data_IF_885499183559
#
_entry.id   IF_885499183559
#
_cell.length_a   1.000
_cell.length_b   1.000
_cell.length_c   1.000
_cell.angle_alpha   90.00
_cell.angle_beta   90.00
_cell.angle_gamma   90.00
#
_symmetry.space_group_name_H-M   'P 1'
#
loop_
_entity.id
_entity.type
_entity.pdbx_description
1 polymer ?
#
# COMPACT_ATOMS: atom_id res chain seq x y z
N UNK A 1 5.15 -5.81 18.85
CA UNK A 1 4.82 -4.55 17.73
C UNK A 1 5.20 -3.32 18.43
N UNK A 2 6.17 -2.68 17.99
CA UNK A 2 6.55 -1.58 19.06
C UNK A 2 5.66 -0.66 18.09
N UNK A 3 4.85 0.92 19.00
CA UNK A 3 4.23 1.73 17.81
C UNK A 3 5.21 2.67 17.47
N UNK A 4 5.36 2.58 15.69
CA UNK A 4 5.44 4.03 15.06
C UNK A 4 5.27 5.42 15.58
N UNK A 5 6.47 6.64 15.90
CA UNK A 5 6.30 7.25 16.24
C UNK A 5 5.33 8.24 15.63
N UNK A 6 4.44 9.25 15.63
CA UNK A 6 3.15 10.26 15.54
C UNK A 6 2.49 9.62 14.28
N UNK A 7 2.03 8.40 14.67
CA UNK A 7 1.25 7.40 14.05
C UNK A 7 -0.17 8.31 13.79
N UNK A 8 -0.65 8.64 14.93
CA UNK A 8 -1.63 10.17 14.37
C UNK A 8 -1.42 10.93 12.99
N UNK A 9 -0.33 11.00 12.58
CA UNK A 9 -0.04 11.86 11.42
C UNK A 9 -0.99 11.05 10.38
N UNK A 10 -0.87 9.86 10.19
CA UNK A 10 -0.91 8.83 8.99
C UNK A 10 -2.68 8.07 9.03
N UNK A 11 -3.45 8.21 10.43
CA UNK A 11 -4.41 8.13 10.66
C UNK A 11 -5.73 9.29 11.12
N UNK A 12 -5.22 10.41 10.20
CA UNK A 12 -6.37 11.10 10.77
C UNK A 12 -8.22 11.04 10.38
N UNK A 13 -9.14 11.45 10.94
CA UNK A 13 -10.45 11.36 10.23
C UNK A 13 -10.48 12.38 9.22
N UNK A 14 -11.06 11.83 8.28
CA UNK A 14 -11.38 12.56 6.99
C UNK A 14 -12.47 12.73 6.64
N UNK A 15 -13.29 14.08 6.57
CA UNK A 15 -13.78 14.51 5.76
C UNK A 15 -14.03 14.01 4.58
N UNK A 16 -15.23 13.88 3.49
CA UNK A 16 -15.12 14.08 2.31
C UNK A 16 -14.50 14.91 1.60
N UNK A 17 -14.80 16.34 1.83
CA UNK A 17 -13.89 17.02 1.33
C UNK A 17 -12.26 17.10 1.19
N UNK A 18 -12.32 16.58 2.35
CA UNK A 18 -9.82 16.28 2.79
C UNK A 18 -9.74 15.40 1.82
N UNK A 19 -11.06 14.12 2.02
CA UNK A 19 -10.65 12.92 0.75
C UNK A 19 -10.64 12.90 -0.47
N UNK A 20 -11.06 13.98 -1.17
CA UNK A 20 -10.61 14.67 -2.25
C UNK A 20 -9.54 15.67 -2.42
N UNK A 21 -9.53 16.54 -1.89
CA UNK A 21 -8.31 17.57 -1.45
C UNK A 21 -6.96 16.90 -1.22
N UNK A 22 -6.57 15.84 -0.50
CA UNK A 22 -5.35 15.23 0.39
C UNK A 22 -5.03 13.88 -0.58
N UNK A 23 -5.88 13.31 -1.61
CA UNK A 23 -5.47 12.49 -1.72
C UNK A 23 -3.88 12.50 -2.80
N UNK A 24 -2.89 11.46 -2.40
CA UNK A 24 -3.38 10.00 -2.06
C UNK A 24 -3.23 9.86 -1.01
N UNK A 25 -2.64 11.26 0.46
CA UNK A 25 -2.97 10.60 1.66
C UNK A 25 -1.47 10.59 1.93
N UNK A 26 -1.17 10.90 3.53
CA UNK A 26 0.00 11.02 3.76
C UNK A 26 0.20 9.42 4.17
N UNK A 27 1.50 9.17 4.40
CA UNK A 27 1.77 7.31 4.16
C UNK A 27 3.61 7.36 5.19
N UNK A 28 3.94 6.74 5.98
CA UNK A 28 5.28 6.39 6.65
C UNK A 28 6.30 6.11 4.93
N UNK A 29 7.54 6.73 5.32
CA UNK A 29 8.32 6.39 5.06
C UNK A 29 9.00 4.86 5.17
N UNK A 30 9.15 4.01 4.51
CA UNK A 30 9.56 2.74 4.96
C UNK A 30 8.59 1.65 5.45
N UNK A 31 8.83 0.23 6.04
CA UNK A 31 7.60 -0.86 6.39
C UNK A 31 7.17 -0.02 7.68
N UNK A 32 5.38 -0.76 7.96
CA UNK A 32 4.96 -0.83 8.80
C UNK A 32 4.04 -1.95 8.79
N UNK A 33 3.05 -2.14 10.17
CA UNK A 33 1.61 -2.62 9.92
C UNK A 33 1.06 -1.96 10.88
N UNK A 34 0.04 -1.81 10.52
CA UNK A 34 -1.65 -1.45 10.62
C UNK A 34 -2.01 -2.53 11.36
N UNK A 35 -2.00 -2.56 12.85
CA UNK A 35 -2.75 -3.37 13.48
C UNK A 35 -4.07 -2.61 14.66
N UNK A 36 -5.06 -3.36 15.06
CA UNK A 36 -5.80 -2.16 16.37
C UNK A 36 -5.89 -1.29 16.25
N UNK A 37 -6.20 -0.56 14.62
CA UNK A 37 -6.18 0.53 14.64
C UNK A 37 -4.62 1.60 14.53
N UNK A 38 -3.92 0.86 14.69
CA UNK A 38 -2.66 1.90 15.35
C UNK A 38 -1.38 1.28 14.08
N UNK A 39 -0.26 2.16 14.37
CA UNK A 39 0.85 1.90 13.23
C UNK A 39 1.85 1.60 14.30
N UNK A 40 2.42 0.15 13.72
CA UNK A 40 3.52 -0.44 14.61
C UNK A 40 4.82 -0.30 13.61
N UNK A 41 6.07 -0.30 14.02
CA UNK A 41 7.22 -1.05 12.95
C UNK A 41 6.88 -2.16 12.29
N UNK A 42 7.50 -2.76 11.90
CA UNK A 42 7.80 -3.63 10.99
C UNK A 42 9.29 -4.10 11.29
N UNK A 43 8.95 -5.11 12.27
CA UNK A 43 10.10 -5.96 12.93
C UNK A 43 10.03 -7.40 13.17
N UNK A 44 8.45 -7.96 12.42
CA UNK A 44 9.23 -9.53 11.98
C UNK A 44 8.31 -10.00 10.58
N UNK A 45 8.72 -10.00 10.00
CA UNK A 45 8.84 -11.17 8.19
C UNK A 45 7.74 -11.85 8.96
N UNK A 46 7.38 -12.70 9.90
CA UNK A 46 6.51 -14.03 10.12
C UNK A 46 5.04 -13.22 9.45
N UNK A 47 4.88 -11.95 9.84
CA UNK A 47 3.66 -11.46 9.44
C UNK A 47 2.94 -11.36 8.31
N UNK A 48 4.00 -11.22 7.12
CA UNK A 48 3.92 -11.52 5.75
C UNK A 48 3.48 -12.96 5.13
N UNK A 49 3.81 -13.87 5.94
CA UNK A 49 3.10 -15.29 6.18
C UNK A 49 2.19 -15.87 5.24
N UNK A 50 1.71 -16.21 4.47
CA UNK A 50 0.45 -16.82 3.66
C UNK A 50 -0.16 -15.56 3.19
N UNK A 51 0.34 -14.45 3.19
CA UNK A 51 -0.72 -13.30 2.34
C UNK A 51 -0.51 -13.21 0.85
N UNK A 52 -0.98 -12.29 0.37
CA UNK A 52 -0.63 -12.09 -1.45
C UNK A 52 0.03 -10.45 -1.58
N UNK A 53 0.66 -10.56 -1.72
CA UNK A 53 1.48 -9.29 -2.20
C UNK A 53 0.63 -8.27 -3.18
N UNK A 54 -0.09 -7.43 -2.74
CA UNK A 54 -0.17 -6.09 -3.81
C UNK A 54 0.38 -4.75 -3.30
N UNK A 55 0.73 -4.44 -4.77
CA UNK A 55 1.53 -3.41 -5.13
C UNK A 55 -0.02 -2.02 -4.67
N UNK A 56 0.55 -0.83 -3.73
CA UNK A 56 -0.16 -0.20 -3.25
C UNK A 56 -0.36 1.21 -4.41
N UNK A 57 -0.89 1.93 -5.12
CA UNK A 57 -1.34 3.12 -6.10
C UNK A 57 -1.78 3.54 -5.29
N UNK A 58 -1.23 5.03 -5.64
CA UNK A 58 -2.67 6.05 -4.90
C UNK A 58 -3.13 5.92 -3.95
N UNK A 59 -4.22 5.84 -3.01
CA UNK A 59 -4.42 6.59 -1.77
C UNK A 59 -4.17 5.21 -0.88
N UNK A 60 -4.35 3.76 -1.62
CA UNK A 60 -4.15 2.48 -1.27
C UNK A 60 -2.35 2.52 -0.19
N UNK A 61 -1.77 3.50 -0.77
CA UNK A 61 -0.48 3.46 0.13
C UNK A 61 -0.43 3.74 1.67
N UNK A 62 -1.59 4.76 1.92
CA UNK A 62 -1.83 5.25 2.86
C UNK A 62 -2.15 4.51 4.41
N UNK A 63 -2.25 4.67 5.26
CA UNK A 63 -2.50 3.64 6.21
C UNK A 63 -4.14 4.30 6.81
N UNK A 64 -4.63 5.63 6.81
CA UNK A 64 -5.91 5.80 7.02
C UNK A 64 -6.72 5.20 6.06
N UNK A 65 -5.98 4.76 4.40
CA UNK A 65 -7.20 4.24 3.78
C UNK A 65 -6.86 3.00 3.79
N UNK A 66 -6.47 2.05 4.12
CA UNK A 66 -6.20 0.22 4.38
C UNK A 66 -6.94 0.39 6.06
N UNK A 67 -6.74 1.46 7.13
CA UNK A 67 -8.06 1.41 7.77
C UNK A 67 -9.47 1.35 7.68
N UNK A 68 -9.37 2.51 6.63
CA UNK A 68 -11.25 2.74 6.70
C UNK A 68 -11.77 1.65 5.41
N UNK A 69 -10.59 0.81 4.78
CA UNK A 69 -11.11 -0.63 3.69
C UNK A 69 -11.11 -1.73 4.83
N UNK A 70 -10.40 -1.84 6.06
CA UNK A 70 -10.05 -3.41 6.33
C UNK A 70 -11.00 -3.15 8.00
N UNK A 71 -10.97 -1.98 8.60
CA UNK A 71 -11.46 -1.83 9.73
C UNK A 71 -10.35 -1.90 11.09
N UNK A 72 -10.62 -1.31 12.10
CA UNK A 72 -9.81 -0.99 13.47
C UNK A 72 -9.22 -2.91 13.55
N UNK A 73 -9.56 -3.71 13.58
CA UNK A 73 -9.50 -4.93 14.01
C UNK A 73 -8.35 -6.03 13.06
N UNK A 74 -8.25 -5.29 11.67
CA UNK A 74 -7.03 -5.61 10.42
C UNK A 74 -5.58 -5.71 10.95
N UNK A 75 -5.40 -6.66 10.59
CA UNK A 75 -3.57 -6.80 10.51
C UNK A 75 -3.07 -6.30 8.98
N UNK A 76 -2.40 -5.91 8.81
CA UNK A 76 -1.84 -5.39 7.30
C UNK A 76 -0.57 -4.99 7.63
N UNK A 77 -0.15 -5.45 6.66
CA UNK A 77 1.90 -5.37 7.01
C UNK A 77 1.94 -5.07 5.67
N UNK A 78 2.93 -3.90 5.53
CA UNK A 78 3.17 -2.52 4.30
C UNK A 78 4.34 -3.00 4.27
N UNK A 79 4.91 -2.85 3.43
CA UNK A 79 6.54 -3.12 2.80
C UNK A 79 7.05 -1.80 1.56
N UNK A 80 8.21 -1.32 1.87
CA UNK A 80 8.61 -0.27 0.25
C UNK A 80 8.85 -1.97 -0.91
N UNK A 81 8.77 -1.23 -1.98
CA UNK A 81 8.49 -1.66 -3.55
C UNK A 81 9.65 -0.60 -4.55
N UNK A 82 10.31 -0.81 -5.38
CA UNK A 82 10.18 -0.27 -6.91
C UNK A 82 9.43 -0.59 -7.71
N UNK A 83 8.72 -0.37 -8.48
CA UNK A 83 8.43 -0.28 -9.63
C UNK A 83 9.02 0.36 -10.48
N UNK A 84 10.02 -0.93 -11.62
CA UNK A 84 10.88 -0.43 -12.61
C UNK A 84 9.66 -0.28 -13.99
N UNK A 85 10.75 0.63 -14.71
CA UNK A 85 10.33 1.09 -16.06
C UNK A 85 8.59 1.37 -15.99
N UNK A 86 7.82 1.92 -14.83
CA UNK A 86 6.65 2.74 -14.92
C UNK A 86 6.75 4.02 -13.99
N UNK A 87 5.52 4.72 -14.42
CA UNK A 87 5.22 5.96 -13.70
C UNK A 87 3.81 5.73 -13.03
N UNK A 88 3.72 6.52 -12.11
CA UNK A 88 1.98 6.30 -11.55
C UNK A 88 1.41 7.97 -11.94
N UNK A 89 0.84 7.84 -12.80
CA UNK A 89 0.02 8.87 -13.83
C UNK A 89 -1.69 9.20 -12.96
N UNK A 90 -2.14 10.64 -13.17
CA UNK A 90 -3.51 10.40 -13.34
C UNK A 90 -4.40 9.43 -14.24
N UNK A 91 -5.37 9.03 -13.74
CA UNK A 91 -6.46 8.23 -14.82
C UNK A 91 -7.45 9.38 -15.06
N UNK A 92 -8.16 9.08 -15.81
CA UNK A 92 -9.20 10.13 -16.61
C UNK A 92 -10.51 9.57 -15.68
N UNK A 93 -10.17 9.47 -14.50
CA UNK A 93 -11.48 8.94 -13.51
C UNK A 93 -11.70 9.61 -12.41
N UNK A 94 -13.19 10.08 -12.22
CA UNK A 94 -13.10 10.72 -10.71
C UNK A 94 -13.98 9.78 -9.97
N UNK A 95 -13.42 9.74 -8.48
CA UNK A 95 -13.80 8.90 -7.31
C UNK A 95 -14.76 9.41 -6.97
N UNK A 96 -16.03 8.70 -6.60
CA UNK A 96 -17.18 9.04 -6.09
C UNK A 96 -16.86 10.28 -4.85
N UNK A 97 -16.24 10.75 -4.17
CA UNK A 97 -15.66 11.96 -3.09
C UNK A 97 -15.10 13.06 -3.99
N UNK A 98 -14.75 12.69 -5.32
CA UNK A 98 -14.31 13.69 -6.25
C UNK A 98 -12.51 13.84 -6.20
N UNK A 99 -11.78 12.72 -5.94
CA UNK A 99 -10.59 12.56 -5.98
C UNK A 99 -10.03 12.33 -7.70
N UNK A 100 -9.17 12.51 -8.37
CA UNK A 100 -8.69 12.16 -9.14
C UNK A 100 -8.01 10.99 -9.19
N UNK A 101 -8.25 9.95 -9.70
CA UNK A 101 -7.61 8.63 -9.46
C UNK A 101 -6.27 7.91 -9.78
N UNK A 102 -5.41 7.33 -9.53
CA UNK A 102 -4.13 7.11 -9.96
C UNK A 102 -3.74 5.57 -10.49
N UNK A 103 -3.48 5.72 -11.75
CA UNK A 103 -3.05 4.24 -11.98
C UNK A 103 -1.00 3.87 -12.39
N UNK A 104 -0.93 2.71 -12.55
CA UNK A 104 0.37 2.80 -13.58
C UNK A 104 0.59 2.98 -15.23
N UNK A 105 1.37 3.40 -15.42
CA UNK A 105 1.69 3.93 -16.69
C UNK A 105 2.88 3.29 -17.30
N UNK A 106 3.15 2.09 -18.04
CA UNK A 106 4.11 2.32 -18.81
C UNK A 106 5.50 3.48 -19.22
N UNK A 107 6.04 3.76 -18.57
CA UNK A 107 7.55 4.43 -18.52
C UNK A 107 8.78 4.33 -18.46
N UNK A 108 9.29 3.31 -19.63
CA UNK A 108 11.03 2.95 -19.64
C UNK A 108 12.25 4.10 -19.12
N UNK A 109 12.83 3.28 -18.16
CA UNK A 109 13.67 4.16 -16.91
C UNK A 109 13.37 4.83 -16.14
N UNK A 110 11.83 4.61 -15.84
CA UNK A 110 11.63 5.22 -14.96
C UNK A 110 11.12 3.99 -13.70
N UNK A 111 11.85 4.51 -12.55
CA UNK A 111 11.71 3.71 -11.08
C UNK A 111 10.83 4.68 -9.98
N UNK A 112 9.86 4.00 -9.50
CA UNK A 112 8.94 4.97 -8.71
C UNK A 112 9.08 3.75 -7.44
N UNK A 113 9.11 4.87 -6.07
CA UNK A 113 8.98 4.40 -4.88
C UNK A 113 7.67 4.57 -4.96
N UNK A 114 7.26 2.84 -4.88
CA UNK A 114 5.92 2.26 -3.79
C UNK A 114 5.89 1.61 -2.64
N UNK A 115 4.74 0.66 -1.92
CA UNK A 115 4.76 -0.11 -1.24
C UNK A 115 3.74 -1.14 -1.55
N UNK A 116 4.23 -2.18 -0.76
CA UNK A 116 3.20 -3.63 -0.80
C UNK A 116 2.21 -3.78 0.73
N UNK A 117 0.95 -3.70 0.24
CA UNK A 117 0.10 -3.88 1.25
C UNK A 117 0.19 -5.93 0.77
N UNK A 118 -0.15 -6.48 2.08
CA UNK A 118 0.39 -7.64 2.17
C UNK A 118 -1.10 -8.66 3.01
N UNK A 119 -2.13 -8.92 1.85
CA UNK A 119 -3.36 -9.16 2.13
C UNK A 119 -3.72 -10.38 2.53
N UNK A 120 -4.41 -11.08 3.74
CA UNK A 120 -5.03 -12.08 3.54
C UNK A 120 -6.13 -12.27 2.80
N UNK A 121 -7.15 -13.63 2.51
CA UNK A 121 -8.09 -13.79 1.58
C UNK A 121 -8.93 -12.89 1.46
N UNK A 122 -9.84 -12.55 2.90
CA UNK A 122 -11.12 -11.40 3.23
C UNK A 122 -10.27 -10.04 2.70
N UNK A 123 -9.11 -9.76 3.17
CA UNK A 123 -8.95 -8.32 3.05
C UNK A 123 -8.17 -8.41 1.06
N UNK A 124 -7.99 -9.68 0.75
CA UNK A 124 -8.24 -9.27 -0.88
C UNK A 124 -8.95 -9.07 -1.37
N UNK A 125 -10.39 -9.88 -1.22
CA UNK A 125 -11.59 -9.49 -1.61
C UNK A 125 -12.45 -8.63 -1.31
N UNK A 126 -12.34 -7.51 0.05
CA UNK A 126 -12.26 -6.44 -0.08
C UNK A 126 -11.61 -5.71 -1.01
N UNK A 127 -10.06 -5.64 -0.95
CA UNK A 127 -9.66 -4.36 -1.94
C UNK A 127 -10.26 -4.82 -3.24
N UNK A 128 -10.42 -6.38 -3.59
CA UNK A 128 -11.06 -6.13 -5.14
C UNK A 128 -12.36 -5.46 -5.27
N UNK A 129 -13.02 -5.41 -4.33
CA UNK A 129 -14.21 -5.11 -4.18
C UNK A 129 -14.32 -3.52 -4.51
N UNK A 130 -13.24 -2.79 -3.42
CA UNK A 130 -13.22 -1.36 -3.45
C UNK A 130 -12.85 -0.75 -4.50
N UNK A 131 -11.71 -1.72 -5.44
CA UNK A 131 -11.13 -0.79 -6.65
C UNK A 131 -11.81 -1.50 -8.14
N UNK A 132 -12.91 -1.95 -7.56
CA UNK A 132 -14.44 -2.43 -8.83
C UNK A 132 -13.37 -3.19 -9.92
N UNK A 133 -12.73 -4.28 -9.55
CA UNK A 133 -11.97 -5.35 -10.53
C UNK A 133 -13.13 -5.40 -11.68
N UNK A 134 -12.28 -4.92 -13.09
CA UNK A 134 -12.73 -5.64 -13.90
C UNK A 134 -13.89 -3.93 -14.71
N UNK A 135 -14.02 -3.30 -13.88
CA UNK A 135 -14.62 -2.06 -14.38
C UNK A 135 -13.91 -0.91 -14.33
N UNK A 136 -13.33 -0.57 -13.12
CA UNK A 136 -12.36 0.42 -12.79
C UNK A 136 -10.64 -0.27 -13.25
N UNK A 137 -10.26 -1.61 -12.77
CA UNK A 137 -9.24 -1.41 -12.52
C UNK A 137 -9.22 -3.17 -13.11
N UNK A 138 -7.38 -3.45 -13.46
CA UNK A 138 -7.38 -5.08 -13.82
C UNK A 138 -7.06 -5.78 -12.51
N UNK A 139 -7.07 -6.18 -12.15
CA UNK A 139 -6.04 -7.24 -11.06
C UNK A 139 -4.93 -7.93 -12.11
N UNK A 140 -3.82 -7.45 -12.17
CA UNK A 140 -2.79 -8.22 -12.74
C UNK A 140 -1.50 -9.04 -12.09
N UNK A 141 -0.74 -9.52 -12.30
CA UNK A 141 0.15 -10.35 -11.85
C UNK A 141 1.37 -9.77 -12.77
N UNK A 142 2.30 -9.08 -11.91
CA UNK A 142 4.00 -8.45 -12.26
C UNK A 142 4.40 -9.75 -12.27
N UNK A 143 5.34 -9.52 -12.92
CA UNK A 143 6.52 -10.66 -13.43
C UNK A 143 7.82 -10.16 -12.97
N UNK A 144 8.88 -11.53 -12.68
CA UNK A 144 10.18 -10.85 -11.80
C UNK A 144 10.83 -10.15 -12.06
N UNK A 145 11.23 -9.04 -11.58
CA UNK A 145 12.09 -8.27 -12.58
C UNK A 145 12.00 -6.95 -12.62
N UNK A 146 10.54 -6.70 -12.64
CA UNK A 146 9.54 -5.34 -12.86
C UNK A 146 9.34 -4.69 -11.67
N UNK A 147 9.50 -5.76 -10.27
CA UNK A 147 8.97 -4.75 -9.19
C UNK A 147 10.49 -5.76 -8.22
N UNK A 148 10.91 -4.20 -7.75
CA UNK A 148 12.33 -4.79 -6.68
C UNK A 148 11.59 -4.71 -5.43
N UNK A 149 11.72 -5.45 -5.04
CA UNK A 149 11.57 -5.33 -3.56
C UNK A 149 12.82 -4.91 -2.91
N UNK A 150 12.31 -3.64 -2.02
CA UNK A 150 13.72 -2.90 -1.74
C UNK A 150 14.09 -3.90 -0.30
N UNK A 151 15.06 -4.20 0.03
CA UNK A 151 15.55 -4.30 1.35
C UNK A 151 14.88 -3.88 2.97
N UNK A 152 13.93 -4.66 3.21
CA UNK A 152 13.01 -4.10 3.98
C UNK A 152 14.43 -3.93 5.54
N UNK A 153 14.73 -2.77 5.86
CA UNK A 153 15.54 -2.50 7.06
C UNK A 153 14.26 -3.03 7.97
N UNK A 154 14.67 -4.16 8.72
CA UNK A 154 14.24 -3.93 10.17
C UNK A 154 14.22 -3.09 11.33
N UNK A 155 13.83 -2.33 12.21
CA UNK A 155 14.11 -1.65 13.31
C UNK A 155 15.41 -2.08 13.75
N UNK A 156 16.28 -1.94 13.05
CA UNK A 156 17.61 -2.50 13.82
C UNK A 156 19.18 -2.62 12.82
N UNK A 157 18.59 -1.92 11.71
CA UNK A 157 19.47 -1.84 10.37
C UNK A 157 20.35 -3.43 9.35
N UNK A 158 19.25 -4.20 10.00
CA UNK A 158 19.31 -5.30 9.27
C UNK A 158 18.49 -5.92 7.50
N UNK A 159 19.02 -5.94 6.54
CA UNK A 159 18.57 -5.93 5.40
C UNK A 159 17.41 -7.91 5.56
N UNK A 160 16.58 -7.33 5.74
CA UNK A 160 15.61 -8.63 5.04
C UNK A 160 15.48 -8.60 3.62
N UNK A 161 15.90 -9.81 2.93
CA UNK A 161 16.37 -10.31 1.42
C UNK A 161 14.60 -9.88 0.95
N UNK A 162 14.78 -9.10 -0.05
CA UNK A 162 13.54 -9.37 -0.73
C UNK A 162 12.71 -10.89 -0.90
N UNK A 163 11.47 -11.16 -0.03
CA UNK A 163 11.12 -12.61 -0.21
C UNK A 163 10.49 -12.81 -2.00
N UNK A 164 10.88 -13.54 -2.68
CA UNK A 164 10.74 -13.78 -4.42
C UNK A 164 9.12 -13.95 -3.89
N UNK A 165 8.08 -13.27 -4.66
CA UNK A 165 6.94 -14.01 -4.57
C UNK A 165 6.44 -15.07 -5.00
N UNK A 166 6.03 -16.44 -4.82
CA UNK A 166 6.12 -17.24 -5.67
C UNK A 166 4.34 -16.92 -6.48
#
# INVERSE_FOLDING_TARGET
MTLLPDSTRFLPDQSEAARAADYPYAAPEGAFVLNQGALHHFDDAAVLRGRTAVLSVGSNRAPVQLRRKFGDAAVVPVTPAILHDCDIVHNAAISYYGAVSCTAFPSKGTDVLLNVAWLDDDQLAIMHTTEAVGIAYDFIRFFNGIVGHLPVLAAGGDIVAAAQPV
#
